data_IF_121443018920
#
_entry.id   IF_121443018920
#
_cell.length_a   1.000
_cell.length_b   1.000
_cell.length_c   1.000
_cell.angle_alpha   90.00
_cell.angle_beta   90.00
_cell.angle_gamma   90.00
#
_symmetry.space_group_name_H-M   'P 1'
#
loop_
_entity.id
_entity.type
_entity.pdbx_description
1 polymer ?
#
# COMPACT_ATOMS: atom_id res chain seq x y z
N UNK A 1 -11.25 8.81 -18.67
CA UNK A 1 -11.89 8.85 -16.94
C UNK A 1 -12.39 9.70 -16.23
N UNK A 2 -13.62 9.92 -15.97
CA UNK A 2 -14.55 10.91 -15.82
C UNK A 2 -14.14 11.75 -14.19
N UNK A 3 -13.46 12.67 -13.99
CA UNK A 3 -12.58 13.42 -13.04
C UNK A 3 -13.83 13.49 -11.72
N UNK A 4 -13.17 11.93 -10.61
CA UNK A 4 -14.04 12.24 -9.51
C UNK A 4 -12.90 13.62 -8.83
N UNK A 5 -13.38 14.08 -8.13
CA UNK A 5 -12.61 15.15 -7.12
C UNK A 5 -12.11 13.97 -6.22
N UNK A 6 -10.74 13.99 -6.12
CA UNK A 6 -10.03 13.33 -5.36
C UNK A 6 -9.52 14.28 -4.16
N UNK A 7 -9.24 13.70 -2.87
CA UNK A 7 -8.70 13.89 -1.75
C UNK A 7 -7.92 13.19 -0.84
N UNK A 8 -6.24 14.33 -0.23
CA UNK A 8 -5.46 13.25 0.05
C UNK A 8 -5.10 13.76 1.31
N UNK A 9 -5.82 12.97 2.37
CA UNK A 9 -5.61 13.71 4.14
C UNK A 9 -4.48 12.65 4.24
N UNK A 10 -3.33 13.46 4.81
CA UNK A 10 -2.31 13.06 5.50
C UNK A 10 -2.05 13.11 7.18
N UNK A 11 -1.23 12.49 7.62
CA UNK A 11 -1.70 12.52 9.45
C UNK A 11 -2.36 12.16 9.97
N UNK A 12 -3.17 11.32 9.52
CA UNK A 12 -4.44 10.59 10.31
C UNK A 12 -3.55 9.35 10.96
N UNK A 13 -4.41 9.18 12.47
CA UNK A 13 -4.40 7.90 12.92
C UNK A 13 -5.75 7.17 12.90
N UNK A 14 -6.46 8.13 13.28
CA UNK A 14 -7.64 7.45 13.76
C UNK A 14 -8.60 7.51 11.78
N UNK A 15 -9.22 6.48 11.71
CA UNK A 15 -9.35 6.90 10.04
C UNK A 15 -11.22 7.42 10.04
N UNK A 16 -11.66 7.74 10.32
CA UNK A 16 -13.16 7.89 10.78
C UNK A 16 -12.99 9.33 11.88
N UNK A 17 -12.25 9.50 12.47
CA UNK A 17 -12.34 11.08 13.34
C UNK A 17 -11.28 11.92 13.20
N UNK A 18 -11.47 13.25 12.95
CA UNK A 18 -10.96 14.46 12.27
C UNK A 18 -9.80 14.64 13.68
N UNK A 19 -8.83 15.00 13.05
CA UNK A 19 -7.61 14.81 14.10
C UNK A 19 -7.03 16.29 13.58
N UNK A 20 -6.52 17.14 14.74
CA UNK A 20 -5.58 18.32 14.52
C UNK A 20 -4.34 17.99 13.70
N UNK A 21 -3.81 16.77 13.82
CA UNK A 21 -2.48 16.47 12.95
C UNK A 21 -3.11 16.45 11.57
N UNK A 22 -3.96 16.40 10.94
CA UNK A 22 -4.50 15.69 9.86
C UNK A 22 -4.33 17.39 9.20
N UNK A 23 -4.30 16.67 7.90
CA UNK A 23 -3.94 17.99 6.53
C UNK A 23 -5.04 17.36 5.43
N UNK A 24 -5.85 18.09 4.85
CA UNK A 24 -6.71 17.59 3.39
C UNK A 24 -6.51 18.59 2.61
N UNK A 25 -6.32 17.97 1.57
CA UNK A 25 -5.40 18.82 -0.37
C UNK A 25 -6.76 17.71 -1.10
N UNK A 26 -6.76 18.84 -1.63
CA UNK A 26 -7.72 18.47 -3.12
C UNK A 26 -6.65 17.72 -4.19
N UNK A 27 -6.90 16.50 -4.87
CA UNK A 27 -5.80 16.44 -6.14
C UNK A 27 -5.67 17.21 -7.41
N UNK A 28 -5.20 17.72 -7.57
CA UNK A 28 -5.13 18.90 -9.18
C UNK A 28 -4.97 18.02 -10.13
N UNK A 29 -4.43 17.24 -10.48
CA UNK A 29 -3.95 15.97 -11.17
C UNK A 29 -3.29 15.04 -10.99
N UNK A 30 -3.64 13.41 -11.38
CA UNK A 30 -3.58 12.16 -11.61
C UNK A 30 -2.34 11.83 -12.66
N UNK A 31 -1.22 11.23 -12.19
CA UNK A 31 -0.60 10.46 -13.60
C UNK A 31 -0.65 9.46 -13.16
N UNK A 32 -1.02 8.87 -14.22
CA UNK A 32 -0.99 7.10 -13.85
C UNK A 32 0.13 6.35 -15.12
N UNK A 33 0.75 5.96 -14.46
CA UNK A 33 1.86 4.90 -15.75
C UNK A 33 1.55 4.68 -16.58
N UNK A 34 1.89 5.13 -17.66
CA UNK A 34 1.45 5.16 -19.22
C UNK A 34 1.38 3.99 -19.78
N UNK A 35 2.62 2.60 -19.41
CA UNK A 35 2.12 1.25 -19.23
C UNK A 35 1.35 -0.02 -18.31
N UNK A 36 0.44 1.18 -17.81
CA UNK A 36 -0.32 0.15 -17.07
C UNK A 36 -2.00 0.31 -17.87
N UNK A 37 -2.12 -1.53 -18.00
CA UNK A 37 -3.16 -1.96 -19.04
C UNK A 37 -4.59 -1.60 -18.25
N UNK A 38 -4.40 -1.54 -16.97
CA UNK A 38 -5.64 -1.77 -16.08
C UNK A 38 -5.71 -3.10 -15.14
N UNK A 39 -6.07 -3.56 -14.26
CA UNK A 39 -6.21 -4.51 -13.47
C UNK A 39 -5.75 -5.04 -12.36
N UNK A 40 -5.03 -6.35 -12.46
CA UNK A 40 -3.94 -6.81 -12.14
C UNK A 40 -2.91 -7.26 -12.79
N UNK A 41 -2.01 -6.02 -12.84
CA UNK A 41 -0.60 -5.90 -14.10
C UNK A 41 0.41 -5.53 -13.52
N UNK A 42 1.50 -5.38 -14.56
CA UNK A 42 2.32 -4.57 -14.13
C UNK A 42 2.53 -3.29 -14.29
N UNK A 43 3.19 -2.42 -13.53
CA UNK A 43 2.96 -0.87 -13.79
C UNK A 43 1.88 0.02 -12.88
N UNK A 44 1.62 -1.03 -12.19
CA UNK A 44 0.19 -0.22 -11.16
C UNK A 44 1.07 0.42 -10.26
N UNK A 45 1.34 2.03 -10.98
CA UNK A 45 1.59 2.81 -9.77
C UNK A 45 1.00 4.31 -10.64
N UNK A 46 0.62 5.28 -9.62
CA UNK A 46 0.23 6.14 -10.18
C UNK A 46 0.82 8.34 -9.16
N UNK A 47 0.63 8.56 -9.91
CA UNK A 47 1.08 9.95 -9.01
C UNK A 47 0.17 10.85 -8.91
N UNK A 48 -0.13 11.54 -7.93
CA UNK A 48 -0.99 12.54 -7.63
C UNK A 48 -0.75 14.05 -6.80
N UNK A 49 -0.71 14.46 -7.74
CA UNK A 49 -0.37 16.58 -7.74
C UNK A 49 -1.54 16.90 -7.08
N UNK A 50 -0.78 17.72 -5.84
CA UNK A 50 -1.80 17.83 -4.77
C UNK A 50 -1.75 19.77 -5.47
N UNK A 51 -3.19 19.87 -4.74
CA UNK A 51 -3.82 21.26 -5.38
C UNK A 51 -3.09 22.48 -4.68
N UNK A 52 -2.66 22.13 -3.14
CA UNK A 52 -1.60 22.91 -2.18
C UNK A 52 -0.27 21.77 -2.09
N UNK A 53 0.99 22.81 -1.81
CA UNK A 53 1.65 21.40 -0.95
C UNK A 53 1.87 21.53 0.39
N UNK A 54 1.86 19.67 1.19
CA UNK A 54 1.96 19.92 2.69
C UNK A 54 2.83 20.69 3.19
N UNK A 55 2.41 20.89 4.47
CA UNK A 55 3.14 21.24 5.42
C UNK A 55 3.78 20.22 6.16
N UNK A 56 5.03 19.79 6.32
CA UNK A 56 5.84 18.85 7.03
C UNK A 56 6.10 19.22 8.22
N UNK A 57 6.33 18.27 9.31
CA UNK A 57 5.82 18.32 10.55
C UNK A 57 6.21 17.12 11.45
N UNK A 58 6.46 17.18 12.57
CA UNK A 58 6.24 15.67 13.36
C UNK A 58 5.16 14.16 12.70
N UNK A 59 4.43 14.68 12.48
CA UNK A 59 3.54 14.22 11.45
C UNK A 59 2.85 13.91 10.47
N UNK A 60 3.58 14.42 9.76
CA UNK A 60 3.66 14.52 8.07
C UNK A 60 4.91 14.80 7.96
N UNK A 61 5.66 13.41 7.03
CA UNK A 61 7.35 13.38 6.28
C UNK A 61 6.75 12.64 5.18
N UNK A 62 7.71 12.86 4.32
CA UNK A 62 7.79 12.16 2.71
C UNK A 62 8.90 10.57 3.18
N UNK A 63 8.17 9.48 2.66
CA UNK A 63 9.12 8.24 2.50
C UNK A 63 10.20 8.51 1.43
N UNK A 64 11.37 7.46 1.79
CA UNK A 64 12.33 7.65 1.17
C UNK A 64 11.89 6.83 -0.25
N UNK A 65 12.69 7.20 -1.76
CA UNK A 65 12.51 6.58 -2.41
C UNK A 65 13.86 5.52 -2.70
N UNK A 66 13.99 4.38 -3.18
CA UNK A 66 14.70 3.73 -3.80
C UNK A 66 15.83 3.99 -4.50
N UNK A 67 16.39 4.09 -4.63
CA UNK A 67 17.74 3.92 -5.98
C UNK A 67 16.78 3.09 -6.98
N UNK A 68 16.95 3.29 -8.15
CA UNK A 68 16.56 2.65 -9.70
C UNK A 68 17.79 1.34 -9.72
N UNK A 69 16.53 0.32 -9.41
CA UNK A 69 16.99 -1.27 -9.57
C UNK A 69 17.49 -1.62 -8.42
N UNK A 70 17.33 -0.96 -7.24
CA UNK A 70 17.44 -1.24 -6.06
C UNK A 70 17.09 -2.43 -5.25
N UNK A 71 17.47 -3.58 -5.27
CA UNK A 71 16.93 -5.13 -4.53
C UNK A 71 16.99 -4.75 -3.04
N UNK A 72 15.53 -4.70 -2.33
CA UNK A 72 15.25 -4.74 -0.91
C UNK A 72 15.27 -6.11 -0.74
N UNK A 73 15.96 -6.30 0.42
CA UNK A 73 16.12 -7.72 1.35
C UNK A 73 15.65 -7.69 2.52
N UNK A 74 15.29 -8.35 3.42
CA UNK A 74 15.15 -8.36 4.75
C UNK A 74 13.17 -8.12 4.58
N UNK A 75 12.70 -6.92 5.87
CA UNK A 75 11.35 -6.85 6.24
C UNK A 75 10.88 -6.04 6.04
N UNK A 76 9.55 -5.69 5.47
CA UNK A 76 9.31 -4.67 4.68
C UNK A 76 7.99 -4.39 5.84
N UNK A 77 7.64 -3.34 6.41
CA UNK A 77 6.41 -3.07 6.94
C UNK A 77 5.51 -2.35 6.44
N UNK A 78 4.06 -3.06 6.50
CA UNK A 78 2.92 -2.93 6.16
C UNK A 78 1.93 -1.88 6.87
N UNK A 79 1.56 -0.74 6.52
CA UNK A 79 0.47 -0.31 7.07
C UNK A 79 -0.58 -0.35 6.33
N UNK A 80 -2.00 0.11 7.17
CA UNK A 80 -3.16 0.55 6.84
C UNK A 80 -4.58 0.46 7.91
N UNK A 81 -5.76 0.68 7.41
CA UNK A 81 -6.73 1.01 8.08
C UNK A 81 -7.65 -0.18 7.33
N UNK A 82 -7.85 -1.05 6.88
CA UNK A 82 -7.77 -2.28 6.24
C UNK A 82 -8.62 -3.19 6.93
N UNK A 83 -9.45 -4.26 6.52
CA UNK A 83 -9.94 -5.28 7.79
C UNK A 83 -9.29 -6.10 8.67
N UNK A 84 -9.13 -5.83 9.42
CA UNK A 84 -8.43 -6.79 10.38
C UNK A 84 -9.12 -8.03 10.96
N UNK A 85 -10.20 -8.39 10.29
CA UNK A 85 -10.83 -9.60 9.83
C UNK A 85 -10.27 -11.03 9.51
N UNK A 86 -9.97 -12.28 9.43
CA UNK A 86 -9.20 -13.11 9.01
C UNK A 86 -10.83 -13.69 7.98
N UNK A 87 -11.99 -13.67 8.36
CA UNK A 87 -13.14 -13.96 7.76
C UNK A 87 -13.55 -13.56 6.60
N UNK A 88 -14.48 -13.81 5.67
CA UNK A 88 -15.93 -12.96 5.01
C UNK A 88 -16.13 -11.23 5.55
N UNK A 89 -16.39 -11.67 6.71
CA UNK A 89 -16.63 -10.88 7.05
C UNK A 89 -15.96 -9.41 7.68
N UNK A 90 -15.99 -8.32 6.66
CA UNK A 90 -15.00 -7.25 6.91
C UNK A 90 -15.43 -6.85 8.13
N UNK A 91 -14.21 -6.32 8.63
CA UNK A 91 -13.92 -5.66 9.35
C UNK A 91 -12.72 -4.85 9.68
N UNK A 92 -13.32 -2.82 9.04
CA UNK A 92 -12.38 -2.23 9.04
C UNK A 92 -11.75 -1.71 10.54
N UNK A 93 -11.02 -1.49 10.65
CA UNK A 93 -9.91 -0.61 11.88
C UNK A 93 -10.23 0.92 11.79
N UNK A 94 -10.37 1.77 13.01
CA UNK A 94 -10.34 2.93 12.94
C UNK A 94 -9.47 3.15 13.39
N UNK A 95 -8.20 2.40 13.72
CA UNK A 95 -6.69 2.82 14.51
C UNK A 95 -5.68 2.45 12.93
N UNK A 96 -4.97 2.82 12.89
CA UNK A 96 -3.91 2.49 11.96
C UNK A 96 -3.27 1.20 12.32
N UNK A 97 -3.18 0.21 11.59
CA UNK A 97 -2.47 -1.05 12.27
C UNK A 97 -0.99 -0.98 11.16
N UNK A 98 -0.09 -1.53 11.80
CA UNK A 98 0.78 -2.03 11.13
C UNK A 98 1.49 -3.37 11.29
N UNK A 99 2.03 -4.28 10.47
CA UNK A 99 2.90 -5.19 10.55
C UNK A 99 3.99 -5.16 9.76
N UNK A 100 5.21 -5.71 10.42
CA UNK A 100 6.08 -6.62 9.50
C UNK A 100 6.24 -7.97 9.10
N UNK A 101 6.69 -7.95 7.84
CA UNK A 101 6.97 -9.47 7.63
C UNK A 101 7.89 -8.98 6.25
N UNK A 102 8.39 -10.43 6.07
CA UNK A 102 10.03 -10.63 5.08
C UNK A 102 9.22 -10.35 3.46
N UNK A 103 10.32 -9.66 2.98
CA UNK A 103 10.37 -10.00 1.43
C UNK A 103 10.70 -10.96 1.01
N UNK A 104 9.73 -11.24 -0.31
CA UNK A 104 10.38 -12.50 -0.85
C UNK A 104 10.69 -11.86 -2.55
N UNK A 105 12.32 -13.00 -2.29
CA UNK A 105 12.75 -12.71 -3.91
C UNK A 105 11.71 -13.10 -4.94
N UNK A 106 11.72 -12.72 -6.21
CA UNK A 106 10.48 -12.93 -7.23
C UNK A 106 10.59 -14.61 -7.47
N UNK A 107 12.16 -15.30 -7.09
CA UNK A 107 11.45 -16.99 -7.62
C UNK A 107 10.73 -17.07 -6.69
N UNK A 108 11.30 -17.11 -4.86
CA UNK A 108 10.57 -17.98 -3.99
C UNK A 108 8.96 -17.37 -4.13
N UNK A 109 8.46 -15.97 -4.37
CA UNK A 109 7.36 -15.96 -4.32
C UNK A 109 6.62 -16.58 -5.64
N UNK A 110 7.44 -16.86 -6.87
CA UNK A 110 6.80 -17.64 -8.02
C UNK A 110 6.68 -19.32 -7.23
N UNK A 111 7.19 -19.99 -6.32
CA UNK A 111 7.41 -20.78 -6.05
C UNK A 111 6.14 -21.23 -5.06
N UNK A 112 6.13 -20.02 -4.57
CA UNK A 112 4.81 -20.06 -3.80
C UNK A 112 3.84 -20.03 -4.42
N UNK A 113 3.58 -19.71 -5.60
CA UNK A 113 2.18 -19.28 -6.31
C UNK A 113 2.09 -20.49 -7.02
N UNK A 114 2.81 -21.06 -7.44
CA UNK A 114 2.55 -22.19 -8.19
C UNK A 114 2.15 -24.03 -7.48
N UNK A 115 2.53 -23.28 -6.17
CA UNK A 115 1.65 -24.98 -5.50
C UNK A 115 -0.41 -24.10 -5.65
N UNK A 116 -0.58 -23.34 -6.11
CA UNK A 116 -1.93 -23.03 -6.83
C UNK A 116 -2.40 -23.20 -7.96
N UNK A 117 -3.63 -23.50 -7.73
CA UNK A 117 -4.06 -24.09 -9.48
C UNK A 117 -3.96 -23.29 -10.50
N UNK A 118 -3.79 -22.10 -10.12
CA UNK A 118 -4.42 -20.60 -10.76
C UNK A 118 -2.90 -19.61 -10.64
N UNK A 119 -2.00 -19.85 -10.62
CA UNK A 119 -0.48 -19.25 -10.38
C UNK A 119 -0.77 -17.98 -11.63
N UNK A 120 -0.80 -16.92 -10.41
CA UNK A 120 -0.63 -15.78 -11.34
C UNK A 120 0.26 -15.47 -11.89
N UNK A 121 0.90 -15.15 -13.10
CA UNK A 121 2.37 -14.51 -13.73
C UNK A 121 2.57 -13.37 -12.99
N UNK A 122 4.25 -13.69 -12.35
CA UNK A 122 5.01 -12.53 -11.58
C UNK A 122 5.86 -11.92 -12.54
N UNK A 123 5.47 -10.21 -12.37
CA UNK A 123 6.07 -9.86 -13.55
C UNK A 123 7.67 -8.63 -12.40
N UNK A 124 8.51 -8.45 -13.24
CA UNK A 124 9.80 -7.73 -12.52
C UNK A 124 9.31 -6.78 -11.96
N UNK A 125 8.39 -5.99 -12.68
CA UNK A 125 8.17 -4.67 -11.82
C UNK A 125 7.23 -4.34 -10.07
N UNK A 126 7.03 -6.24 -9.31
CA UNK A 126 6.14 -6.49 -9.03
C UNK A 126 7.52 -6.87 -7.39
N UNK A 127 6.77 -6.86 -6.07
CA UNK A 127 7.20 -7.25 -5.33
C UNK A 127 6.60 -7.95 -4.10
N UNK A 128 7.28 -9.07 -3.88
CA UNK A 128 6.62 -10.06 -2.84
C UNK A 128 6.93 -9.85 -1.29
N UNK A 129 6.15 -9.91 -1.04
CA UNK A 129 6.08 -10.55 0.93
C UNK A 129 5.60 -11.77 1.52
N UNK A 130 5.92 -12.39 2.49
CA UNK A 130 5.46 -13.87 2.90
C UNK A 130 4.64 -13.58 3.67
N UNK A 131 3.24 -14.27 3.89
CA UNK A 131 2.99 -14.10 5.27
C UNK A 131 3.37 -14.66 6.26
N UNK A 132 3.01 -14.62 7.91
CA UNK A 132 3.68 -15.15 8.61
C UNK A 132 2.71 -15.57 9.76
N UNK A 133 2.44 -17.11 10.24
CA UNK A 133 1.18 -17.32 11.62
C UNK A 133 0.30 -16.67 10.98
N UNK A 134 -0.40 -16.41 9.74
CA UNK A 134 -1.89 -15.61 9.47
C UNK A 134 -1.90 -15.02 9.60
N UNK A 135 -0.52 -13.52 9.47
CA UNK A 135 -0.10 -12.28 9.41
C UNK A 135 -0.07 -11.72 8.04
N UNK A 136 -0.80 -11.10 7.30
CA UNK A 136 -0.19 -10.51 5.71
C UNK A 136 -0.57 -9.36 5.75
N UNK A 137 -0.60 -8.76 4.35
CA UNK A 137 -1.15 -7.22 4.13
C UNK A 137 -2.47 -7.33 4.43
N UNK A 138 -3.34 -8.23 4.27
CA UNK A 138 -4.83 -8.29 4.77
C UNK A 138 -5.68 -8.90 5.80
N UNK A 139 -4.75 -9.39 6.72
CA UNK A 139 -4.62 -9.53 8.24
C UNK A 139 -3.67 -9.71 9.07
N UNK A 140 -4.15 -8.76 10.36
CA UNK A 140 -2.74 -8.37 11.26
C UNK A 140 -3.46 -8.42 12.70
N UNK A 141 -2.76 -9.34 13.44
CA UNK A 141 -3.38 -9.58 14.60
C UNK A 141 -3.09 -8.01 15.69
N UNK A 142 -4.12 -8.11 15.90
CA UNK A 142 -4.82 -7.27 17.26
C UNK A 142 -3.73 -6.57 18.14
N UNK A 143 -3.21 -5.72 17.89
CA UNK A 143 -2.27 -5.02 18.84
C UNK A 143 -2.95 -4.36 19.97
#
# INVERSE_FOLDING_TARGET
MTQGEFKVIVGKYYLLEDEETQQEVEVAKIYVHENYPGGIAPYDIALLKLKTPLTFNKWVSAVKLPAQGEVQIGNAVLSGWGSVSKTWDLRLSNVLQKVTVPLLDNKSCQDEFSKSHKAPQLYDSQICTAAIDEVSACSVNKI
#
